data_IF_807975388200
#
_entry.id   IF_807975388200
#
_cell.length_a   1.000
_cell.length_b   1.000
_cell.length_c   1.000
_cell.angle_alpha   90.00
_cell.angle_beta   90.00
_cell.angle_gamma   90.00
#
_symmetry.space_group_name_H-M   'P 1'
#
loop_
_entity.id
_entity.type
_entity.pdbx_description
1 polymer ?
#
# COMPACT_ATOMS: atom_id res chain seq x y z
N UNK A 1 5.32 -8.40 -6.66
CA UNK A 1 5.98 -7.73 -6.09
C UNK A 1 6.68 -6.32 -7.07
N UNK A 2 6.43 -5.53 -6.82
CA UNK A 2 6.70 -4.23 -7.74
C UNK A 2 7.53 -3.25 -7.22
N UNK A 3 8.90 -3.26 -7.50
CA UNK A 3 9.62 -1.65 -6.20
C UNK A 3 9.28 -0.45 -6.85
N UNK A 4 9.32 0.21 -5.80
CA UNK A 4 9.42 1.73 -5.69
C UNK A 4 7.72 2.64 -7.01
N UNK A 5 6.99 1.61 -6.29
CA UNK A 5 5.06 1.95 -6.57
C UNK A 5 4.11 1.63 -5.60
N UNK A 6 3.41 3.03 -5.89
CA UNK A 6 1.92 3.04 -4.90
C UNK A 6 1.51 3.24 -5.20
N UNK A 7 0.03 3.76 -5.13
CA UNK A 7 -0.93 4.45 -5.20
C UNK A 7 -1.15 5.86 -4.83
N UNK A 8 -0.30 6.54 -5.89
CA UNK A 8 0.25 7.87 -5.56
C UNK A 8 -0.46 9.05 -6.71
N UNK A 9 -0.70 9.82 -6.70
CA UNK A 9 -0.92 11.13 -7.08
C UNK A 9 -2.16 11.15 -8.31
N UNK A 10 -3.05 11.42 -7.40
CA UNK A 10 -4.14 11.25 -7.63
C UNK A 10 -4.97 9.81 -8.03
N UNK A 11 -4.76 8.47 -7.39
CA UNK A 11 -5.23 7.46 -7.58
C UNK A 11 -6.03 7.42 -6.60
N UNK A 12 -7.86 6.59 -7.18
CA UNK A 12 -8.64 6.56 -5.99
C UNK A 12 -8.58 6.02 -5.27
N UNK A 13 -8.42 6.46 -3.82
CA UNK A 13 -8.11 5.89 -2.72
C UNK A 13 -9.91 5.24 -2.52
N UNK A 14 -10.78 5.17 -3.44
CA UNK A 14 -11.95 4.34 -2.88
C UNK A 14 -11.82 2.84 -2.66
N UNK A 15 -10.70 2.24 -3.10
CA UNK A 15 -10.36 0.47 -3.32
C UNK A 15 -9.83 0.49 -1.31
N UNK A 16 -9.45 1.67 -0.67
CA UNK A 16 -8.65 1.50 0.43
C UNK A 16 -9.76 0.83 1.32
N UNK A 17 -8.90 -0.08 1.58
CA UNK A 17 -9.69 -1.23 3.10
C UNK A 17 -9.17 -0.43 4.49
N UNK A 18 -7.75 -0.62 4.59
CA UNK A 18 -7.16 -0.42 5.62
C UNK A 18 -5.77 -0.42 5.83
N UNK A 19 -4.80 0.74 6.56
CA UNK A 19 -3.35 0.84 7.11
C UNK A 19 -2.94 -0.04 7.94
N UNK A 20 -1.85 -0.37 8.00
CA UNK A 20 -1.46 -0.96 9.34
C UNK A 20 0.01 -0.35 9.37
N UNK A 21 0.16 -0.17 10.63
CA UNK A 21 1.37 0.92 10.88
C UNK A 21 2.50 -0.06 11.56
N UNK A 22 3.62 0.39 12.03
CA UNK A 22 4.51 -0.48 12.50
C UNK A 22 5.06 -2.44 12.22
N UNK A 23 4.73 -3.09 10.88
CA UNK A 23 4.53 -4.07 10.56
C UNK A 23 5.86 -4.52 9.41
N UNK A 24 5.79 -5.73 9.34
CA UNK A 24 6.90 -5.94 8.62
C UNK A 24 5.75 -6.46 6.92
N UNK A 25 6.91 -6.91 5.90
CA UNK A 25 5.99 -7.24 4.73
C UNK A 25 5.92 -8.71 5.34
N UNK A 26 6.38 -9.22 5.53
CA UNK A 26 5.58 -10.92 5.88
C UNK A 26 4.19 -10.58 6.45
N UNK A 27 4.33 -9.78 8.02
CA UNK A 27 3.13 -9.51 8.30
C UNK A 27 2.23 -9.31 7.27
N UNK A 28 2.52 -8.30 6.69
CA UNK A 28 1.12 -7.70 5.92
C UNK A 28 0.97 -8.72 4.67
N UNK A 29 1.53 -9.47 4.53
CA UNK A 29 1.61 -10.48 3.21
C UNK A 29 0.41 -11.64 3.72
N UNK A 30 1.42 -11.66 4.91
CA UNK A 30 0.01 -13.10 5.85
C UNK A 30 -1.26 -12.00 6.01
N UNK A 31 -1.97 -10.41 6.15
CA UNK A 31 -3.10 -10.53 6.60
C UNK A 31 -3.65 -10.25 5.36
N UNK A 32 -2.78 -10.31 4.21
CA UNK A 32 -3.64 -10.01 2.62
C UNK A 32 -4.24 -11.28 1.99
N UNK A 33 -3.42 -12.18 2.65
CA UNK A 33 -3.85 -14.20 2.71
C UNK A 33 -4.88 -14.08 3.59
N UNK A 34 -5.06 -13.66 4.52
CA UNK A 34 -6.36 -14.14 5.18
C UNK A 34 -7.63 -13.08 4.83
N UNK A 35 -7.16 -12.23 4.37
CA UNK A 35 -8.31 -11.48 4.04
C UNK A 35 -8.80 -11.40 2.29
N UNK A 36 -9.62 -12.17 1.95
CA UNK A 36 -10.02 -11.99 0.78
C UNK A 36 -10.21 -11.25 -0.16
N UNK A 37 -10.95 -10.20 0.44
CA UNK A 37 -10.98 -8.54 -0.03
C UNK A 37 -10.02 -7.83 -0.25
N UNK A 38 -8.74 -7.91 0.22
CA UNK A 38 -7.16 -7.76 -0.58
C UNK A 38 -6.76 -8.07 -1.13
N UNK A 39 -6.67 -7.45 -2.23
CA UNK A 39 -6.07 -8.19 -3.84
C UNK A 39 -4.69 -7.40 -4.00
N UNK A 40 -4.34 -6.62 -3.18
CA UNK A 40 -2.69 -5.78 -3.38
C UNK A 40 -2.61 -4.63 -2.31
N UNK A 41 -1.40 -4.49 -1.87
CA UNK A 41 -1.15 -3.72 -0.70
C UNK A 41 -0.21 -2.85 -0.82
N UNK A 42 0.84 -2.02 -0.83
CA UNK A 42 1.87 -1.16 -0.49
C UNK A 42 2.49 -1.22 0.55
N UNK A 43 3.97 -1.40 0.90
CA UNK A 43 4.41 -1.80 2.12
C UNK A 43 5.53 -0.23 2.05
N UNK A 44 5.48 0.92 2.91
CA UNK A 44 6.18 1.62 2.84
C UNK A 44 7.75 1.41 3.86
N UNK A 45 8.98 1.51 3.15
CA UNK A 45 9.87 1.22 3.41
C UNK A 45 10.74 2.46 3.91
N UNK A 46 10.56 3.64 3.56
CA UNK A 46 10.52 4.84 4.22
C UNK A 46 9.54 6.03 4.25
N UNK A 47 9.66 7.06 5.19
CA UNK A 47 8.62 7.86 5.44
C UNK A 47 8.27 8.80 3.98
N UNK A 48 6.92 8.81 4.21
CA UNK A 48 6.27 9.44 2.97
C UNK A 48 5.30 10.58 2.85
N UNK A 49 4.80 11.19 3.10
CA UNK A 49 4.11 12.23 2.98
C UNK A 49 3.03 12.50 1.38
N UNK A 50 1.82 12.29 1.58
CA UNK A 50 1.10 12.90 0.58
C UNK A 50 0.50 14.12 0.83
N UNK A 51 0.85 15.05 -0.10
CA UNK A 51 0.11 16.67 -0.38
C UNK A 51 -0.31 16.52 -1.72
N UNK A 52 -1.27 17.32 -1.73
CA UNK A 52 -1.99 18.15 -0.86
C UNK A 52 -3.39 17.91 0.02
N UNK A 53 -3.87 16.63 -0.62
CA UNK A 53 -5.09 15.72 0.29
C UNK A 53 -5.13 14.32 -0.80
N UNK A 54 -5.51 13.65 0.38
CA UNK A 54 -5.59 13.61 1.85
C UNK A 54 -4.44 13.86 2.38
N UNK A 55 -3.99 14.73 2.94
CA UNK A 55 -2.83 14.43 4.34
C UNK A 55 -2.78 13.21 4.51
N UNK A 56 -1.94 12.25 4.02
CA UNK A 56 -2.00 10.74 4.15
C UNK A 56 -0.37 10.74 4.49
N UNK A 57 0.27 10.50 5.70
CA UNK A 57 1.65 10.08 6.08
C UNK A 57 1.89 8.65 6.29
N UNK A 58 2.60 8.21 6.27
CA UNK A 58 3.57 6.84 5.88
C UNK A 58 4.23 6.64 6.85
N UNK A 59 4.28 6.13 7.62
CA UNK A 59 5.43 5.81 8.32
C UNK A 59 6.52 4.71 7.98
N UNK A 60 8.01 4.00 7.61
CA UNK A 60 8.53 3.22 7.55
C UNK A 60 7.68 2.02 8.13
N UNK A 61 7.59 0.98 7.76
CA UNK A 61 6.60 -0.21 8.30
C UNK A 61 5.38 0.13 8.48
N UNK A 62 4.74 1.07 7.48
CA UNK A 62 3.22 0.92 7.09
C UNK A 62 3.08 0.39 6.04
N UNK A 63 1.86 -0.91 6.24
CA UNK A 63 1.30 -1.33 5.09
C UNK A 63 -0.14 -0.92 4.68
N UNK A 64 -0.18 -0.25 3.60
CA UNK A 64 -1.81 -0.03 3.02
C UNK A 64 -2.62 -1.15 2.00
N UNK A 65 -3.31 -1.42 2.52
CA UNK A 65 -3.96 -2.80 1.82
C UNK A 65 -5.34 -1.98 1.00
N UNK A 66 -5.67 -2.13 -0.48
CA UNK A 66 -6.58 -2.28 -1.52
C UNK A 66 -7.16 -3.49 -1.64
N UNK A 67 -8.46 -2.77 -2.35
CA UNK A 67 -9.27 -4.16 -3.46
C UNK A 67 -9.42 -3.83 -4.53
N UNK A 68 -9.49 -4.20 -5.61
CA UNK A 68 -9.64 -4.50 -7.05
C UNK A 68 -8.74 -4.33 -7.82
N UNK A 69 -8.32 -3.14 -8.56
CA UNK A 69 -7.37 -3.26 -9.76
C UNK A 69 -6.15 -1.71 -9.27
N UNK A 70 -4.81 -2.23 -9.22
CA UNK A 70 -3.72 -1.13 -8.44
C UNK A 70 -4.00 -0.01 -9.07
N UNK A 71 -3.83 1.00 -8.80
CA UNK A 71 -2.88 2.44 -9.59
C UNK A 71 -1.78 2.71 -9.52
N UNK A 72 -0.45 2.24 -10.29
CA UNK A 72 0.81 2.32 -9.60
C UNK A 72 1.09 3.75 -10.34
N UNK A 73 1.64 4.80 -9.12
CA UNK A 73 2.53 5.83 -9.78
C UNK A 73 3.77 5.37 -8.91
N UNK A 74 4.36 6.93 -8.73
CA UNK A 74 5.73 6.34 -9.24
C UNK A 74 5.90 7.16 -7.55
N UNK A 75 6.59 5.83 -6.92
CA UNK A 75 6.69 6.05 -5.29
C UNK A 75 8.49 5.56 -4.75
N UNK A 76 9.00 5.99 -4.95
CA UNK A 76 10.33 5.48 -4.65
C UNK A 76 10.51 4.84 -2.89
N UNK A 77 9.61 5.23 -2.14
CA UNK A 77 9.92 5.19 -0.54
C UNK A 77 8.79 4.07 -0.43
N UNK A 78 8.01 3.38 -1.34
CA UNK A 78 6.94 2.19 -1.20
C UNK A 78 7.34 1.18 -2.29
N UNK A 79 7.13 -0.06 -1.56
CA UNK A 79 6.97 -0.98 -2.60
C UNK A 79 5.13 -2.04 -2.61
N UNK A 80 4.54 -2.25 -4.05
CA UNK A 80 3.56 -2.77 -4.58
C UNK A 80 4.03 -4.29 -4.27
N UNK A 81 2.65 -4.83 -3.64
CA UNK A 81 2.76 -6.20 -3.51
C UNK A 81 1.17 -6.74 -3.41
N UNK A 82 1.14 -7.32 -4.78
CA UNK A 82 -0.24 -7.91 -5.40
C UNK A 82 -0.57 -9.24 -4.86
N UNK A 83 -1.96 -10.01 -4.23
CA UNK A 83 -1.71 -10.75 -4.44
C UNK A 83 -1.82 -11.82 -5.80
N UNK A 84 -1.07 -12.80 -6.16
CA UNK A 84 -1.36 -13.39 -7.53
C UNK A 84 -2.79 -14.33 -6.97
N UNK A 85 -3.64 -14.33 -7.97
CA UNK A 85 -5.10 -15.38 -7.88
C UNK A 85 -3.93 -16.77 -8.44
#
# INVERSE_FOLDING_TARGET
>A
MKPNVAEFEGAPWDNHIISTYSTTVEAAKKYAEEHSNITFFFYCREHMTFEPEPHRTFDPGTAVFFSGKPWYGTAPQCDAYEKNK
#
